data_IF_763744025673
#
_entry.id   IF_763744025673
#
_cell.length_a   1.000
_cell.length_b   1.000
_cell.length_c   1.000
_cell.angle_alpha   90.00
_cell.angle_beta   90.00
_cell.angle_gamma   90.00
#
_symmetry.space_group_name_H-M   'P 1'
#
loop_
_entity.id
_entity.type
_entity.pdbx_description
1 polymer ?
#
# COMPACT_ATOMS: atom_id res chain seq x y z
N UNK A 1 13.63 57.37 -34.74
CA UNK A 1 13.54 56.29 -33.33
C UNK A 1 13.38 54.87 -34.88
N UNK A 2 13.76 53.97 -34.87
CA UNK A 2 13.79 53.14 -36.08
C UNK A 2 12.91 51.63 -36.00
N UNK A 3 11.75 51.70 -36.96
CA UNK A 3 11.01 50.77 -37.36
C UNK A 3 11.17 49.06 -36.33
N UNK A 4 12.63 48.84 -35.94
CA UNK A 4 12.71 47.96 -35.28
C UNK A 4 12.27 47.88 -33.61
N UNK A 5 12.04 48.89 -32.63
CA UNK A 5 11.76 49.05 -31.86
C UNK A 5 10.11 49.47 -31.64
N UNK A 6 9.30 49.55 -33.05
CA UNK A 6 7.73 49.58 -33.00
C UNK A 6 7.48 48.67 -33.07
N UNK A 7 8.08 47.52 -33.89
CA UNK A 7 7.58 46.02 -33.89
C UNK A 7 7.70 45.20 -32.81
N UNK A 8 9.16 45.76 -31.81
CA UNK A 8 9.16 44.62 -30.65
C UNK A 8 7.70 45.47 -29.71
N UNK A 9 7.58 46.81 -29.54
CA UNK A 9 6.53 46.97 -28.87
C UNK A 9 4.95 46.41 -29.25
N UNK A 10 4.83 46.64 -30.70
CA UNK A 10 3.70 45.53 -30.73
C UNK A 10 3.41 44.24 -30.76
N UNK A 11 4.86 43.50 -30.39
CA UNK A 11 4.85 41.95 -29.78
C UNK A 11 4.55 41.99 -28.59
N UNK A 12 5.15 43.24 -27.77
CA UNK A 12 4.57 43.16 -26.35
C UNK A 12 3.65 43.54 -25.62
N UNK A 13 2.48 44.21 -26.62
CA UNK A 13 1.16 44.52 -26.53
C UNK A 13 0.12 43.45 -26.72
N UNK A 14 0.64 42.15 -27.56
CA UNK A 14 -0.36 41.81 -27.93
C UNK A 14 -0.70 40.61 -26.99
N UNK A 15 -2.10 40.83 -26.04
CA UNK A 15 -2.33 40.06 -25.28
C UNK A 15 -2.70 38.71 -25.69
N UNK A 16 -2.36 37.76 -24.92
CA UNK A 16 -2.55 36.67 -25.61
C UNK A 16 -3.95 36.23 -25.17
N UNK A 17 -4.18 35.67 -26.55
CA UNK A 17 -5.33 34.77 -25.93
C UNK A 17 -5.90 33.95 -24.81
N UNK A 18 -6.50 34.17 -24.18
CA UNK A 18 -6.83 33.30 -23.20
C UNK A 18 -6.92 32.00 -23.68
N UNK A 19 -5.89 30.96 -22.86
CA UNK A 19 -5.65 29.87 -22.99
C UNK A 19 -7.13 28.96 -22.87
N UNK A 20 -7.66 28.69 -24.33
CA UNK A 20 -8.97 28.11 -24.49
C UNK A 20 -8.36 26.18 -24.51
N UNK A 21 -7.90 26.26 -23.81
CA UNK A 21 -7.75 24.72 -23.04
C UNK A 21 -7.37 24.47 -21.69
N UNK A 22 -8.05 23.62 -20.39
CA UNK A 22 -7.71 23.55 -19.49
C UNK A 22 -7.08 22.82 -19.51
N UNK A 23 -5.50 22.74 -18.67
CA UNK A 23 -4.88 21.55 -18.26
C UNK A 23 -4.03 21.87 -16.85
N UNK A 24 -5.03 21.82 -16.00
CA UNK A 24 -4.58 21.52 -14.71
C UNK A 24 -4.22 20.32 -14.07
N UNK A 25 -3.98 19.28 -14.93
CA UNK A 25 -3.56 18.01 -14.27
C UNK A 25 -2.33 17.58 -15.30
N UNK A 26 -2.20 18.26 -16.20
CA UNK A 26 -0.33 17.95 -16.44
C UNK A 26 0.81 18.73 -16.20
N UNK A 27 0.75 19.63 -15.08
CA UNK A 27 2.01 20.42 -14.52
C UNK A 27 2.10 19.74 -13.29
N UNK A 28 1.58 18.90 -12.40
CA UNK A 28 1.84 18.28 -11.33
C UNK A 28 2.44 16.60 -11.55
N UNK A 29 2.49 16.22 -12.99
CA UNK A 29 2.80 14.85 -13.26
C UNK A 29 4.43 14.76 -13.16
N UNK A 30 5.57 15.73 -12.71
CA UNK A 30 6.72 15.44 -12.69
C UNK A 30 7.60 15.24 -11.27
N UNK A 31 7.89 14.43 -11.14
CA UNK A 31 9.16 13.85 -10.45
C UNK A 31 8.32 12.47 -9.38
N UNK A 32 8.69 11.34 -9.93
CA UNK A 32 9.41 10.70 -9.20
C UNK A 32 9.41 9.12 -10.06
N UNK A 33 10.20 9.14 -10.59
CA UNK A 33 10.55 8.08 -11.49
C UNK A 33 11.98 7.41 -11.49
N UNK A 34 12.46 6.84 -9.99
CA UNK A 34 13.52 6.21 -9.96
C UNK A 34 13.72 5.47 -10.47
N UNK A 35 14.50 5.34 -11.59
CA UNK A 35 15.08 3.75 -11.89
C UNK A 35 16.65 3.26 -11.09
N UNK A 36 16.33 2.37 -10.43
CA UNK A 36 17.07 1.73 -9.69
C UNK A 36 17.57 0.78 -10.31
N UNK A 37 18.13 0.88 -11.21
CA UNK A 37 19.05 -0.54 -11.50
C UNK A 37 20.42 -0.77 -10.95
N UNK A 38 20.11 -2.05 -9.78
CA UNK A 38 21.49 -2.33 -9.43
C UNK A 38 20.57 -4.05 -8.82
N UNK A 39 20.94 -5.09 -10.13
CA UNK A 39 22.00 -6.35 -9.63
C UNK A 39 21.44 -7.41 -9.08
N UNK A 40 21.43 -8.33 -10.34
CA UNK A 40 20.95 -9.81 -9.47
C UNK A 40 22.19 -10.14 -9.11
N UNK A 41 21.63 -10.96 -8.09
CA UNK A 41 22.72 -12.12 -6.98
C UNK A 41 22.11 -12.65 -5.64
N UNK A 42 21.79 -13.73 -5.35
CA UNK A 42 21.69 -14.69 -4.73
C UNK A 42 19.77 -14.77 -4.18
N UNK A 43 19.83 -16.13 -4.33
CA UNK A 43 19.47 -17.44 -4.11
C UNK A 43 18.61 -17.78 -2.87
N UNK A 44 17.49 -18.38 -2.71
CA UNK A 44 17.28 -19.35 -2.15
C UNK A 44 17.04 -19.19 -0.39
N UNK A 45 15.83 -19.57 0.32
CA UNK A 45 14.99 -20.71 0.88
C UNK A 45 13.95 -20.97 1.02
N UNK A 46 13.10 -21.78 0.74
CA UNK A 46 12.05 -21.81 1.32
C UNK A 46 11.67 -22.29 2.75
N UNK A 47 11.38 -21.82 3.70
CA UNK A 47 11.26 -22.42 5.32
C UNK A 47 9.44 -22.74 5.66
N UNK A 48 8.82 -24.17 5.43
CA UNK A 48 7.69 -24.02 6.55
C UNK A 48 8.14 -24.81 7.45
N UNK A 49 7.46 -24.33 8.67
CA UNK A 49 7.74 -24.77 9.71
C UNK A 49 6.58 -24.70 10.35
N UNK A 50 5.88 -25.95 10.79
CA UNK A 50 4.37 -25.57 12.35
C UNK A 50 5.17 -26.17 13.47
N UNK A 51 5.14 -25.67 14.04
CA UNK A 51 5.67 -26.18 15.54
C UNK A 51 4.53 -26.04 16.85
N UNK A 52 3.59 -26.71 16.86
CA UNK A 52 3.00 -26.91 18.06
C UNK A 52 3.74 -26.79 19.52
N UNK A 53 3.54 -25.78 20.33
CA UNK A 53 4.06 -25.90 21.96
C UNK A 53 3.25 -26.07 22.78
N UNK A 54 3.03 -27.29 23.41
CA UNK A 54 2.24 -27.73 24.44
C UNK A 54 1.79 -26.51 25.96
N UNK A 55 1.06 -26.75 26.65
CA UNK A 55 0.59 -25.90 27.80
C UNK A 55 1.08 -27.26 28.89
N UNK A 56 1.59 -26.96 29.82
CA UNK A 56 2.38 -27.57 30.65
C UNK A 56 1.59 -26.82 31.90
N UNK A 57 1.20 -26.67 32.75
CA UNK A 57 0.62 -25.87 34.34
C UNK A 57 1.46 -26.67 35.24
N UNK A 58 1.85 -26.24 35.75
CA UNK A 58 2.97 -26.75 37.77
C UNK A 58 2.59 -25.52 38.17
N UNK A 59 2.04 -25.21 39.21
CA UNK A 59 2.40 -24.27 40.31
C UNK A 59 2.59 -25.09 41.12
N UNK A 60 3.53 -25.16 42.13
CA UNK A 60 4.01 -25.16 43.33
C UNK A 60 5.53 -24.64 43.71
N UNK A 61 6.26 -23.83 44.59
CA UNK A 61 5.80 -23.55 46.06
C UNK A 61 7.10 -22.08 46.37
N UNK A 62 6.18 -20.96 46.60
CA UNK A 62 6.48 -20.95 48.02
C UNK A 62 8.20 -20.02 48.45
N UNK A 63 8.65 -18.76 49.54
CA UNK A 63 8.92 -18.66 50.50
C UNK A 63 8.99 -17.26 50.42
N UNK A 64 8.11 -16.56 52.00
CA UNK A 64 8.47 -15.07 51.84
C UNK A 64 8.00 -14.27 52.70
N UNK A 65 7.60 -14.84 53.81
CA UNK A 65 6.81 -13.99 55.41
C UNK A 65 5.47 -14.77 55.94
N UNK A 66 5.71 -14.68 56.84
CA UNK A 66 4.40 -15.68 57.85
C UNK A 66 3.79 -14.53 58.59
N UNK A 67 2.16 -14.56 59.02
CA UNK A 67 0.83 -14.28 58.71
C UNK A 67 0.77 -13.31 60.48
N UNK A 68 -0.36 -12.91 60.56
CA UNK A 68 -1.23 -13.10 61.51
C UNK A 68 -2.47 -13.61 61.19
N UNK A 69 -2.71 -14.73 61.84
CA UNK A 69 -4.19 -16.16 61.82
C UNK A 69 -4.84 -14.56 62.69
N UNK A 70 -6.03 -14.23 61.86
CA UNK A 70 -7.10 -13.99 62.77
C UNK A 70 -9.16 -14.35 62.21
N UNK A 71 -9.08 -15.58 62.35
CA UNK A 71 -9.97 -16.84 62.38
C UNK A 71 -11.34 -15.86 62.23
N UNK A 72 -12.17 -16.00 61.13
CA UNK A 72 -13.51 -15.84 61.31
C UNK A 72 -13.85 -16.46 59.60
N UNK A 73 -14.94 -17.54 60.11
CA UNK A 73 -15.80 -18.38 59.17
C UNK A 73 -16.84 -17.56 58.50
N UNK A 74 -16.08 -16.96 57.32
CA UNK A 74 -17.24 -16.06 56.47
C UNK A 74 -17.51 -15.79 55.13
N UNK A 75 -18.25 -15.97 55.07
CA UNK A 75 -18.77 -16.20 53.26
C UNK A 75 -17.51 -16.57 52.46
N UNK A 76 -18.01 -17.90 51.15
CA UNK A 76 -17.18 -17.86 49.95
C UNK A 76 -17.35 -16.12 49.09
N UNK A 77 -15.76 -15.81 48.81
CA UNK A 77 -15.77 -14.78 47.99
C UNK A 77 -16.05 -15.17 46.45
N UNK A 78 -17.49 -14.54 45.76
CA UNK A 78 -16.90 -14.79 44.09
C UNK A 78 -15.81 -14.21 43.57
N UNK A 79 -15.46 -14.92 43.55
CA UNK A 79 -14.11 -14.14 42.08
C UNK A 79 -15.25 -14.05 40.64
N UNK A 80 -15.31 -12.64 40.72
CA UNK A 80 -15.64 -12.56 39.63
C UNK A 80 -14.53 -12.10 38.47
N UNK A 81 -14.56 -13.02 37.94
CA UNK A 81 -13.77 -13.73 36.40
C UNK A 81 -14.16 -12.61 35.34
N UNK A 82 -13.63 -11.22 34.83
CA UNK A 82 -13.80 -10.46 34.09
C UNK A 82 -14.31 -11.64 32.46
N UNK A 83 -14.88 -11.32 31.73
CA UNK A 83 -15.11 -11.73 30.43
C UNK A 83 -13.60 -11.81 29.65
N UNK A 84 -13.50 -13.31 29.02
CA UNK A 84 -12.15 -13.35 28.50
C UNK A 84 -12.12 -11.64 27.33
N UNK A 85 -11.39 -11.10 27.46
CA UNK A 85 -11.61 -10.01 26.16
C UNK A 85 -10.93 -10.83 25.12
N UNK A 86 -11.83 -10.96 24.02
CA UNK A 86 -12.28 -11.55 23.18
C UNK A 86 -10.69 -11.12 22.17
N UNK A 87 -9.74 -11.84 21.35
CA UNK A 87 -8.60 -11.09 20.74
C UNK A 87 -9.24 -10.51 19.51
N UNK A 88 -9.26 -9.38 19.07
CA UNK A 88 -9.22 -8.32 18.34
C UNK A 88 -9.15 -9.10 16.57
N UNK A 89 -9.93 -9.55 16.29
CA UNK A 89 -10.22 -10.17 14.69
C UNK A 89 -9.42 -9.39 14.11
N UNK A 90 -8.43 -9.73 13.47
CA UNK A 90 -7.32 -9.08 12.56
C UNK A 90 -8.84 -8.47 11.12
N UNK A 91 -8.64 -7.30 10.60
CA UNK A 91 -9.38 -6.69 9.21
C UNK A 91 -9.04 -7.88 8.07
N UNK A 92 -10.06 -7.80 7.38
CA UNK A 92 -9.86 -8.41 6.40
C UNK A 92 -8.53 -8.29 5.38
N UNK A 93 -7.61 -9.24 4.62
CA UNK A 93 -7.34 -8.75 3.69
C UNK A 93 -7.09 -8.04 2.70
N UNK A 94 -6.33 -6.97 2.03
CA UNK A 94 -6.61 -6.34 0.94
C UNK A 94 -6.30 -7.58 0.20
N UNK A 95 -7.41 -7.43 -0.83
CA UNK A 95 -7.60 -8.45 -2.40
C UNK A 95 -7.14 -7.48 -3.40
N UNK A 96 -6.47 -7.87 -4.53
CA UNK A 96 -6.17 -7.29 -5.73
C UNK A 96 -6.37 -8.60 -6.50
N UNK A 97 -6.85 -7.87 -7.73
CA UNK A 97 -7.83 -8.41 -8.88
C UNK A 97 -7.36 -7.56 -10.52
N UNK A 98 -6.55 -8.37 -10.66
CA UNK A 98 -5.79 -8.39 -12.24
C UNK A 98 -6.27 -8.69 -13.76
N UNK A 99 -6.77 -7.48 -14.25
CA UNK A 99 -7.09 -7.68 -15.43
C UNK A 99 -6.42 -7.30 -16.75
N UNK A 100 -5.84 -8.36 -17.77
CA UNK A 100 -4.97 -8.08 -18.92
C UNK A 100 -5.87 -7.43 -20.12
N UNK A 101 -5.35 -6.63 -20.69
CA UNK A 101 -5.80 -6.07 -22.12
C UNK A 101 -4.28 -6.27 -22.93
N UNK A 102 -4.68 -7.54 -23.73
CA UNK A 102 -3.56 -7.86 -24.84
C UNK A 102 -4.13 -7.59 -26.34
N UNK A 103 -3.21 -6.53 -27.00
CA UNK A 103 -3.14 -6.48 -28.51
C UNK A 103 -1.76 -6.68 -29.13
N UNK A 104 -1.53 -7.77 -29.25
CA UNK A 104 -0.23 -8.69 -30.15
C UNK A 104 0.04 -8.18 -29.05
N UNK A 105 1.63 -7.92 -29.39
CA UNK A 105 2.96 -7.86 -28.28
C UNK A 105 2.34 -6.42 -27.00
N UNK A 106 1.18 -5.60 -27.19
CA UNK A 106 1.13 -4.99 -26.46
C UNK A 106 0.21 -5.31 -25.23
N UNK A 107 0.55 -4.69 -24.16
CA UNK A 107 -0.32 -5.31 -22.73
C UNK A 107 -0.38 -3.90 -22.20
N UNK A 108 -2.26 -3.71 -21.83
CA UNK A 108 -2.41 -2.95 -20.50
C UNK A 108 -2.92 -3.90 -19.50
N UNK A 109 -3.08 -3.29 -18.27
CA UNK A 109 -3.50 -3.70 -16.97
C UNK A 109 -4.57 -2.89 -15.94
N UNK A 110 -5.43 -3.43 -15.81
CA UNK A 110 -6.48 -3.24 -15.26
C UNK A 110 -6.42 -3.61 -13.75
N UNK A 111 -6.13 -2.64 -12.63
CA UNK A 111 -6.02 -3.53 -11.77
C UNK A 111 -7.57 -3.03 -10.47
N UNK A 112 -7.91 -4.12 -9.89
CA UNK A 112 -8.99 -3.81 -9.30
C UNK A 112 -8.60 -4.29 -7.80
N UNK A 113 -8.52 -3.02 -6.52
CA UNK A 113 -7.91 -3.03 -4.92
C UNK A 113 -9.48 -3.25 -4.36
N UNK A 114 -9.49 -3.96 -2.92
CA UNK A 114 -11.00 -4.04 -2.53
C UNK A 114 -10.36 -4.68 -1.11
N UNK A 115 -11.01 -3.84 0.17
CA UNK A 115 -10.66 -4.68 1.50
C UNK A 115 -10.86 -3.21 2.37
N UNK A 116 -9.90 -3.60 3.44
CA UNK A 116 -9.83 -2.81 4.47
C UNK A 116 -8.60 -2.70 4.93
N UNK A 117 -8.09 -0.98 5.22
CA UNK A 117 -7.13 -0.33 5.42
C UNK A 117 -7.24 0.47 6.72
N UNK A 118 -5.95 0.77 7.44
CA UNK A 118 -5.79 1.71 7.85
C UNK A 118 -5.36 3.30 6.91
N UNK A 119 -6.07 4.44 7.56
CA UNK A 119 -5.50 5.57 6.89
C UNK A 119 -4.47 6.17 7.64
N UNK A 120 -3.21 6.37 6.58
CA UNK A 120 -2.21 6.71 6.98
C UNK A 120 -2.27 8.07 6.99
N UNK A 121 -1.37 9.03 8.15
CA UNK A 121 -0.61 10.55 7.82
C UNK A 121 0.13 10.65 7.45
N UNK A 122 -0.09 12.48 6.70
CA UNK A 122 1.12 12.72 6.10
C UNK A 122 1.90 13.44 7.14
N UNK A 123 3.17 12.97 6.40
CA UNK A 123 4.70 13.22 7.67
C UNK A 123 5.30 14.78 7.23
N UNK A 124 5.13 15.75 7.75
CA UNK A 124 5.43 16.03 9.34
C UNK A 124 4.16 15.85 9.83
N UNK A 125 3.35 16.65 9.22
CA UNK A 125 1.73 17.31 9.85
C UNK A 125 1.15 16.44 10.77
N UNK A 126 1.03 15.00 10.57
CA UNK A 126 0.49 14.22 10.99
C UNK A 126 -1.44 14.25 11.19
N UNK A 127 -1.47 14.79 9.86
CA UNK A 127 -2.77 14.62 9.51
C UNK A 127 -3.40 13.52 8.62
N UNK A 128 -4.85 13.58 8.50
CA UNK A 128 -4.87 11.55 8.40
C UNK A 128 -5.07 12.96 6.24
N UNK A 129 -4.64 11.91 5.71
CA UNK A 129 -4.56 11.50 4.38
C UNK A 129 -6.17 11.35 3.86
N UNK A 130 -6.50 12.55 2.76
CA UNK A 130 -7.71 12.64 2.36
C UNK A 130 -8.31 11.06 2.10
N UNK A 131 -9.68 10.46 2.05
CA UNK A 131 -10.51 9.69 2.00
C UNK A 131 -10.87 9.39 0.31
N UNK A 132 -10.95 10.54 -0.32
CA UNK A 132 -10.90 10.80 -2.18
C UNK A 132 -11.11 9.39 -3.15
N UNK A 133 -10.01 8.55 -2.55
CA UNK A 133 -9.94 7.53 -3.36
C UNK A 133 -9.34 5.92 -2.39
N UNK A 134 -9.56 5.10 -2.56
CA UNK A 134 -9.15 4.00 -1.70
C UNK A 134 -7.11 3.71 -2.12
N UNK A 135 -6.94 3.71 -3.34
CA UNK A 135 -5.38 4.24 -3.66
C UNK A 135 -5.13 5.30 -3.20
N UNK A 136 -5.46 6.54 -2.73
CA UNK A 136 -4.92 7.32 -1.84
C UNK A 136 -4.47 7.07 -0.52
N UNK A 137 -4.69 6.14 -0.40
CA UNK A 137 -4.48 5.02 0.96
C UNK A 137 -3.20 4.58 0.87
N UNK A 138 -2.43 4.49 0.32
CA UNK A 138 -1.42 3.22 -0.62
C UNK A 138 -0.16 3.46 0.10
N UNK A 139 0.88 3.17 0.29
CA UNK A 139 1.87 3.29 0.43
C UNK A 139 2.87 3.16 -0.80
N UNK A 140 2.23 3.20 -2.24
CA UNK A 140 2.86 3.06 -3.08
C UNK A 140 2.29 1.69 -3.70
N UNK A 141 3.14 1.78 -5.05
CA UNK A 141 2.83 0.02 -6.04
C UNK A 141 4.19 -0.28 -6.54
N UNK A 142 4.44 -1.31 -6.78
CA UNK A 142 5.24 -1.91 -7.19
C UNK A 142 5.20 -3.19 -8.98
N UNK A 143 5.57 -2.75 -9.97
CA UNK A 143 4.68 -4.14 -10.57
C UNK A 143 6.08 -4.84 -11.82
N UNK A 144 5.85 -5.55 -12.26
CA UNK A 144 6.90 -6.05 -13.14
C UNK A 144 6.07 -6.87 -14.23
N UNK A 145 6.09 -6.89 -15.67
CA UNK A 145 5.74 -7.49 -16.74
C UNK A 145 6.21 -8.90 -16.89
N UNK A 146 7.35 -9.26 -15.92
CA UNK A 146 8.42 -10.27 -16.34
C UNK A 146 9.51 -10.93 -17.34
N UNK A 147 9.47 -9.67 -18.17
CA UNK A 147 10.24 -9.80 -19.03
C UNK A 147 11.94 -8.68 -18.58
N UNK A 148 12.01 -8.45 -17.45
CA UNK A 148 12.73 -7.48 -16.84
C UNK A 148 12.53 -6.02 -16.94
N UNK A 149 11.40 -5.96 -17.64
CA UNK A 149 10.95 -4.37 -16.94
C UNK A 149 9.88 -4.33 -15.56
N UNK A 150 10.03 -3.20 -14.96
CA UNK A 150 9.53 -3.01 -13.69
C UNK A 150 9.19 -1.47 -13.48
N UNK A 151 8.30 -1.27 -12.88
CA UNK A 151 7.37 0.25 -12.90
C UNK A 151 6.90 0.09 -11.41
N UNK A 152 6.55 1.37 -10.93
CA UNK A 152 5.73 1.43 -9.55
C UNK A 152 5.67 2.99 -9.68
N UNK A 153 4.75 3.07 -8.27
CA UNK A 153 4.38 4.20 -7.48
C UNK A 153 5.01 4.48 -6.12
N UNK A 154 5.85 5.67 -5.52
CA UNK A 154 5.79 5.76 -4.32
C UNK A 154 4.43 5.96 -3.90
N UNK A 155 4.13 6.50 -2.39
CA UNK A 155 2.71 6.38 -1.82
C UNK A 155 3.48 7.92 -1.22
N UNK A 156 3.91 8.67 -1.42
CA UNK A 156 4.87 9.93 -0.66
C UNK A 156 4.96 9.90 0.81
N UNK A 157 5.16 11.33 1.53
CA UNK A 157 6.11 11.05 2.87
C UNK A 157 4.57 11.09 3.84
N UNK A 158 4.39 9.61 4.17
CA UNK A 158 3.20 8.95 4.75
C UNK A 158 3.46 7.84 5.64
N UNK A 159 2.63 7.72 6.95
CA UNK A 159 2.92 7.08 8.35
C UNK A 159 2.01 6.39 8.43
N UNK A 160 1.82 5.31 9.40
CA UNK A 160 1.02 3.97 9.55
C UNK A 160 0.58 4.12 11.38
N UNK A 161 1.10 5.60 11.41
CA UNK A 161 0.74 5.06 13.30
C UNK A 161 -0.40 5.48 13.83
N UNK A 162 -1.26 6.24 12.73
CA UNK A 162 -3.27 6.53 12.97
C UNK A 162 -3.78 5.25 13.05
N UNK A 163 -4.54 5.11 13.59
CA UNK A 163 -5.63 3.70 13.17
C UNK A 163 -6.78 3.87 13.17
N UNK A 164 -7.29 4.95 12.00
CA UNK A 164 -8.93 5.09 11.33
C UNK A 164 -9.15 4.17 10.07
N UNK A 165 -9.85 2.84 10.81
CA UNK A 165 -9.96 2.09 9.45
C UNK A 165 -10.89 3.05 9.01
N UNK A 166 -10.81 2.60 7.58
CA UNK A 166 -11.60 2.37 6.09
C UNK A 166 -11.47 0.72 5.01
N UNK A 167 -12.79 0.78 4.93
CA UNK A 167 -12.84 -0.19 3.92
C UNK A 167 -13.64 0.82 2.32
N UNK A 168 -13.15 -0.09 1.58
CA UNK A 168 -13.13 0.60 0.11
C UNK A 168 -12.77 -0.59 -0.86
N UNK A 169 -13.27 0.22 -1.82
CA UNK A 169 -13.11 -0.59 -3.95
C UNK A 169 -12.27 -0.05 -4.58
N UNK A 170 -11.82 -0.13 -5.63
CA UNK A 170 -11.44 1.04 -6.25
C UNK A 170 -11.15 0.43 -7.89
N UNK A 171 -11.03 0.02 -8.78
CA UNK A 171 -10.60 -0.14 -9.95
C UNK A 171 -9.57 1.27 -10.92
N UNK A 172 -8.50 0.76 -11.51
CA UNK A 172 -8.45 1.74 -12.17
C UNK A 172 -7.19 1.23 -13.25
N UNK A 173 -6.84 1.88 -14.24
CA UNK A 173 -6.23 1.43 -15.81
C UNK A 173 -4.76 1.74 -15.13
N UNK A 174 -3.55 1.02 -14.72
CA UNK A 174 -2.16 1.44 -15.39
C UNK A 174 -2.01 2.28 -16.31
N UNK A 175 -1.26 3.52 -16.21
CA UNK A 175 -1.39 4.15 -17.46
C UNK A 175 -0.55 3.69 -18.51
N UNK A 176 0.37 3.05 -18.28
CA UNK A 176 1.71 2.53 -18.85
C UNK A 176 1.08 1.73 -19.96
N UNK A 177 1.28 1.14 -21.01
CA UNK A 177 1.23 0.15 -21.74
C UNK A 177 3.05 -0.95 -21.83
N UNK A 178 2.78 -1.88 -22.02
CA UNK A 178 3.89 -2.03 -22.32
C UNK A 178 4.04 -3.34 -23.36
N UNK A 179 5.25 -2.96 -24.10
CA UNK A 179 5.52 -3.59 -25.52
C UNK A 179 6.53 -4.92 -25.46
N UNK A 180 6.10 -6.12 -25.35
CA UNK A 180 7.41 -7.10 -25.58
C UNK A 180 7.73 -7.15 -26.71
N UNK A 181 9.00 -7.75 -26.84
CA UNK A 181 10.40 -7.60 -28.02
C UNK A 181 9.62 -9.00 -28.51
N UNK A 182 9.35 -9.69 -27.54
CA UNK A 182 9.34 -11.51 -28.31
C UNK A 182 8.25 -12.22 -27.88
N UNK A 183 7.01 -12.93 -28.77
CA UNK A 183 5.89 -13.63 -28.66
C UNK A 183 6.30 -14.59 -27.41
N UNK A 184 5.40 -14.69 -26.38
CA UNK A 184 5.35 -16.21 -25.13
C UNK A 184 4.83 -15.86 -24.04
N UNK A 185 4.93 -16.58 -22.94
CA UNK A 185 4.37 -16.28 -21.91
C UNK A 185 5.16 -16.20 -20.78
N UNK A 186 4.31 -14.47 -20.10
CA UNK A 186 5.11 -13.39 -19.27
C UNK A 186 4.39 -13.53 -17.61
N UNK A 187 4.55 -13.84 -17.03
CA UNK A 187 4.15 -13.03 -15.78
C UNK A 187 4.50 -11.80 -14.98
N UNK A 188 2.88 -11.26 -15.46
CA UNK A 188 3.32 -9.91 -14.25
C UNK A 188 2.53 -10.00 -13.38
N UNK A 189 3.39 -9.40 -12.08
CA UNK A 189 3.53 -9.27 -10.81
C UNK A 189 3.06 -7.68 -10.52
N UNK A 190 2.31 -7.53 -9.87
CA UNK A 190 1.53 -6.50 -8.98
C UNK A 190 1.53 -6.68 -7.54
N UNK A 191 2.40 -5.48 -6.69
CA UNK A 191 2.52 -5.04 -5.24
C UNK A 191 1.76 -3.84 -4.78
N UNK A 192 0.81 -3.78 -4.04
CA UNK A 192 0.47 -2.75 -3.72
C UNK A 192 0.83 -2.48 -2.27
N UNK A 193 1.18 -1.65 -1.11
CA UNK A 193 1.57 -1.39 0.22
C UNK A 193 0.31 -0.35 1.24
N UNK A 194 -0.78 -0.82 1.52
CA UNK A 194 -1.47 -0.39 2.59
C UNK A 194 -1.06 -0.32 4.26
N UNK A 195 -1.36 0.59 5.15
CA UNK A 195 -1.36 0.54 6.85
C UNK A 195 -2.24 -0.37 6.62
N UNK A 196 -1.57 -1.31 8.22
CA UNK A 196 -2.09 -2.42 8.79
C UNK A 196 -1.93 -2.28 10.15
N UNK A 197 -2.21 -3.02 10.77
CA UNK A 197 -1.67 -3.92 12.50
C UNK A 197 -0.61 -2.99 13.12
N UNK A 198 0.48 -4.06 12.31
CA UNK A 198 1.63 -3.53 12.45
C UNK A 198 2.77 -2.60 11.61
N UNK A 199 1.77 -1.60 11.21
CA UNK A 199 2.50 -0.83 10.06
C UNK A 199 2.23 -1.67 8.48
N UNK A 200 3.44 -0.62 7.37
CA UNK A 200 2.97 -1.40 6.11
C UNK A 200 2.56 -3.20 6.30
N UNK A 201 1.63 -3.19 5.05
CA UNK A 201 1.52 -4.18 4.75
C UNK A 201 1.46 -4.61 3.41
N UNK A 202 2.63 -5.50 3.18
CA UNK A 202 1.93 -5.45 1.28
C UNK A 202 1.10 -6.72 1.06
N UNK A 203 0.20 -6.40 -0.51
CA UNK A 203 -0.24 -7.14 -0.80
C UNK A 203 0.42 -7.65 -2.29
N UNK A 204 0.30 -8.91 -2.81
CA UNK A 204 0.70 -9.01 -4.38
C UNK A 204 -0.26 -10.12 -4.96
N UNK A 205 -0.26 -9.81 -5.99
CA UNK A 205 -0.83 -10.35 -7.18
C UNK A 205 -0.30 -10.67 -8.48
N UNK A 206 -0.50 -11.88 -8.94
CA UNK A 206 0.06 -12.21 -10.22
C UNK A 206 -0.66 -12.77 -11.17
N UNK A 207 -0.71 -12.66 -12.85
CA UNK A 207 -1.28 -12.99 -13.31
C UNK A 207 -0.58 -13.59 -14.64
N UNK A 208 -1.15 -14.42 -15.49
CA UNK A 208 0.12 -14.87 -16.93
C UNK A 208 -0.55 -14.11 -18.15
N UNK A 209 0.59 -13.46 -18.68
CA UNK A 209 -0.06 -12.75 -19.60
C UNK A 209 0.63 -13.61 -21.53
N UNK A 210 -0.53 -14.43 -21.84
CA UNK A 210 -0.11 -14.84 -23.45
C UNK A 210 -0.29 -13.59 -24.32
N UNK A 211 1.00 -13.39 -24.41
CA UNK A 211 1.19 -12.70 -25.81
C UNK A 211 1.87 -13.56 -27.42
N UNK A 212 1.20 -12.89 -27.94
CA UNK A 212 1.10 -13.20 -29.93
C UNK A 212 1.80 -12.81 -30.53
#
# INVERSE_FOLDING_TARGET
MTEDLKTRFEQLVADPPPPSAVPSEAVFARVRTVRRRRTAGVITLAAAGVVAVALALGNVTDIGGAPPVTNTPGAPKSVITAPPTAPRKPPPPIKVALKPSIKGRMVGMTVTVSGKAFVPTAIPEGTLLPETSFMNLSGGTDYSFGDGYQSGSDGGSIDCTRKKLKTGSETYVIPETHTFTKPGTYKFTYTIRYCGTKGWFPTTATTQLVVR
#
